data_IF_428087035229
#
_entry.id   IF_428087035229
#
_cell.length_a   1.000
_cell.length_b   1.000
_cell.length_c   1.000
_cell.angle_alpha   90.00
_cell.angle_beta   90.00
_cell.angle_gamma   90.00
#
_symmetry.space_group_name_H-M   'P 1'
#
loop_
_entity.id
_entity.type
_entity.pdbx_description
1 polymer ?
#
# COMPACT_ATOMS: atom_id res chain seq x y z
N UNK A 1 9.86 17.99 6.93
CA UNK A 1 9.52 18.28 6.08
C UNK A 1 8.23 18.79 6.05
N UNK A 2 7.44 19.72 5.14
CA UNK A 2 6.68 20.78 5.45
C UNK A 2 5.74 19.91 3.99
N UNK A 3 4.18 19.89 3.89
CA UNK A 3 3.23 19.50 2.43
C UNK A 3 2.43 20.46 2.43
N UNK A 4 2.65 21.37 1.16
CA UNK A 4 1.70 22.31 0.76
C UNK A 4 0.28 21.70 -0.54
N UNK A 5 -0.69 22.48 -1.15
CA UNK A 5 -0.95 22.29 -1.87
C UNK A 5 -1.43 23.84 -2.42
N UNK A 6 -1.40 23.74 -4.13
CA UNK A 6 -1.71 24.98 -4.48
C UNK A 6 -3.00 24.67 -5.86
N UNK A 7 -3.36 25.33 -6.32
CA UNK A 7 -4.47 25.11 -7.33
C UNK A 7 -5.16 26.16 -8.16
N UNK A 8 -4.57 25.96 -9.41
CA UNK A 8 -5.24 26.92 -10.07
C UNK A 8 -6.47 26.63 -11.30
N UNK A 9 -7.00 27.06 -12.07
CA UNK A 9 -8.14 26.97 -13.21
C UNK A 9 -7.88 25.62 -14.30
N UNK A 10 -6.39 25.33 -14.22
CA UNK A 10 -5.83 24.29 -15.16
C UNK A 10 -5.14 23.32 -14.41
N UNK A 11 -4.41 23.81 -13.41
CA UNK A 11 -3.16 22.90 -12.36
C UNK A 11 -3.46 22.82 -11.13
N UNK A 12 -2.84 21.45 -10.61
CA UNK A 12 -2.67 21.15 -9.66
C UNK A 12 -1.80 20.78 -8.76
N UNK A 13 -1.01 21.52 -8.06
CA UNK A 13 0.54 20.88 -7.46
C UNK A 13 0.47 20.37 -5.96
N UNK A 14 1.25 19.56 -5.62
CA UNK A 14 1.76 19.33 -4.74
C UNK A 14 2.93 19.83 -4.56
N UNK A 15 2.90 20.14 -3.37
CA UNK A 15 4.55 21.03 -2.93
C UNK A 15 5.17 20.50 -1.72
N UNK A 16 6.55 19.75 -1.55
CA UNK A 16 7.35 19.36 -0.59
C UNK A 16 8.14 20.13 -0.35
N UNK A 17 8.33 20.84 1.10
CA UNK A 17 9.53 21.74 1.46
C UNK A 17 10.63 20.78 2.58
N UNK A 18 11.34 21.22 2.06
CA UNK A 18 12.40 20.43 3.08
C UNK A 18 13.70 21.36 3.65
N UNK A 19 14.18 21.31 4.76
CA UNK A 19 14.78 21.76 5.97
C UNK A 19 16.19 22.06 4.96
N UNK A 20 16.66 21.46 3.75
CA UNK A 20 18.16 21.09 3.27
C UNK A 20 18.17 22.62 2.45
N UNK A 21 19.40 23.15 2.13
CA UNK A 21 19.32 23.89 1.22
C UNK A 21 19.90 23.09 -0.43
N UNK A 22 18.58 23.88 -1.25
CA UNK A 22 18.37 23.22 -2.78
C UNK A 22 19.90 22.81 -3.62
N UNK A 23 20.23 22.41 -3.96
CA UNK A 23 20.99 21.79 -5.02
C UNK A 23 20.35 21.48 -6.30
N UNK A 24 20.88 22.11 -7.40
CA UNK A 24 20.39 21.86 -8.59
C UNK A 24 21.49 20.49 -9.01
N UNK A 25 21.29 19.13 -7.94
CA UNK A 25 22.08 18.25 -8.51
C UNK A 25 22.28 17.35 -9.55
N UNK A 26 22.64 16.22 -10.36
CA UNK A 26 22.74 15.67 -10.95
C UNK A 26 20.87 14.80 -11.19
N UNK A 27 20.33 14.38 -10.54
CA UNK A 27 19.19 14.04 -10.13
C UNK A 27 17.97 14.84 -10.13
N UNK A 28 18.15 16.31 -10.03
CA UNK A 28 17.14 16.93 -10.32
C UNK A 28 16.69 17.54 -11.89
N UNK A 29 18.66 17.39 -12.54
CA UNK A 29 18.11 17.51 -13.73
C UNK A 29 18.16 15.92 -14.58
N UNK A 30 18.08 15.30 -14.05
CA UNK A 30 17.18 13.58 -14.95
C UNK A 30 15.77 14.03 -14.70
N UNK A 31 15.53 14.26 -13.79
CA UNK A 31 13.99 14.55 -13.26
C UNK A 31 13.54 15.71 -14.07
N UNK A 32 14.45 16.38 -14.41
CA UNK A 32 13.70 17.87 -15.41
C UNK A 32 13.72 17.87 -16.83
N UNK A 33 14.52 16.99 -17.00
CA UNK A 33 15.29 16.83 -18.87
C UNK A 33 14.56 15.23 -19.30
N UNK A 34 13.98 14.42 -18.42
CA UNK A 34 13.03 13.15 -18.70
C UNK A 34 11.99 13.30 -17.90
N UNK A 35 10.87 12.65 -19.06
CA UNK A 35 9.78 12.17 -18.68
C UNK A 35 9.99 11.18 -18.21
N UNK A 36 10.44 10.01 -16.84
CA UNK A 36 10.71 9.06 -16.13
C UNK A 36 9.17 8.42 -15.81
N UNK A 37 9.56 7.07 -16.52
CA UNK A 37 7.61 6.77 -16.19
C UNK A 37 7.49 6.09 -14.88
N UNK A 38 5.87 6.12 -14.33
CA UNK A 38 5.66 6.23 -13.14
C UNK A 38 6.60 7.02 -12.32
N UNK A 39 6.71 8.28 -12.71
CA UNK A 39 7.48 9.51 -11.61
C UNK A 39 6.63 10.68 -11.73
N UNK A 40 6.27 11.46 -10.67
CA UNK A 40 5.54 12.35 -11.05
C UNK A 40 6.54 13.79 -11.59
N UNK A 41 6.07 14.38 -12.95
CA UNK A 41 7.07 15.35 -12.96
C UNK A 41 7.03 16.22 -11.88
N UNK A 42 8.50 16.83 -11.60
CA UNK A 42 8.72 18.24 -10.42
C UNK A 42 9.59 18.68 -10.95
N UNK A 43 10.00 20.18 -10.10
CA UNK A 43 10.24 21.26 -10.35
C UNK A 43 10.99 21.17 -8.82
N UNK A 44 12.29 21.47 -8.62
CA UNK A 44 12.93 22.11 -7.83
C UNK A 44 13.06 23.26 -7.84
N UNK A 45 13.30 24.32 -6.52
CA UNK A 45 13.79 25.83 -6.21
C UNK A 45 14.17 25.59 -4.58
N UNK A 46 15.38 26.68 -4.87
CA UNK A 46 15.46 27.06 -3.20
C UNK A 46 14.51 28.45 -2.89
N UNK A 47 14.48 28.11 -1.78
CA UNK A 47 13.62 29.45 -1.29
C UNK A 47 13.92 29.61 0.44
N UNK A 48 14.39 30.71 0.77
CA UNK A 48 14.04 31.14 2.51
C UNK A 48 14.89 30.18 2.88
N UNK A 49 16.10 29.48 2.67
CA UNK A 49 17.15 28.50 3.04
C UNK A 49 16.79 27.18 3.09
N UNK A 50 16.03 26.84 2.20
CA UNK A 50 15.02 25.49 1.99
C UNK A 50 14.97 25.23 0.48
N UNK A 51 14.64 23.51 0.46
CA UNK A 51 14.07 23.17 -0.65
C UNK A 51 12.81 23.29 -0.98
N UNK A 52 12.78 23.49 -2.12
CA UNK A 52 10.93 23.29 -2.68
C UNK A 52 10.90 22.34 -3.81
N UNK A 53 9.76 21.54 -3.78
CA UNK A 53 9.96 20.42 -4.80
C UNK A 53 8.31 20.29 -5.21
N UNK A 54 8.02 21.04 -6.73
CA UNK A 54 6.62 21.00 -7.04
C UNK A 54 6.40 20.15 -8.12
N UNK A 55 5.20 19.37 -7.42
CA UNK A 55 4.59 17.80 -8.23
C UNK A 55 3.61 18.26 -9.00
N UNK A 56 3.06 17.92 -10.49
CA UNK A 56 1.98 18.19 -11.16
C UNK A 56 1.38 16.92 -10.67
N UNK A 57 0.21 17.26 -10.08
CA UNK A 57 -0.78 16.39 -9.89
C UNK A 57 -2.53 16.42 -10.30
N UNK A 58 -2.88 17.27 -10.96
CA UNK A 58 -3.98 17.42 -12.04
C UNK A 58 -4.17 16.12 -12.81
N UNK A 59 -5.98 16.05 -12.17
CA UNK A 59 -6.71 15.06 -12.64
C UNK A 59 -6.17 13.51 -11.95
N UNK A 60 -5.15 13.71 -10.93
CA UNK A 60 -5.38 12.00 -10.21
C UNK A 60 -5.40 12.83 -8.81
N UNK A 61 -5.64 11.56 -7.96
CA UNK A 61 -6.09 11.32 -6.79
C UNK A 61 -5.32 10.75 -6.01
N UNK A 62 -4.99 10.97 -4.54
CA UNK A 62 -3.35 10.35 -4.20
C UNK A 62 -3.88 8.84 -3.83
N UNK A 63 -3.24 8.05 -3.51
CA UNK A 63 -3.18 6.63 -3.11
C UNK A 63 -4.00 6.49 -1.85
N UNK A 64 -3.91 7.33 -0.67
CA UNK A 64 -4.25 7.78 0.51
C UNK A 64 -5.98 7.98 0.47
N UNK A 65 -6.03 8.78 -0.28
CA UNK A 65 -7.42 9.26 -0.53
C UNK A 65 -8.21 7.92 -2.28
N UNK A 66 -7.75 7.40 -2.58
CA UNK A 66 -8.27 6.23 -3.16
C UNK A 66 -8.70 4.89 -2.02
N UNK A 67 -7.60 4.48 -1.28
CA UNK A 67 -7.65 3.86 -0.14
C UNK A 67 -9.25 3.76 0.74
N UNK A 68 -9.01 5.58 1.24
CA UNK A 68 -10.26 5.80 1.77
C UNK A 68 -11.67 5.58 1.41
N UNK A 69 -11.99 6.04 0.56
CA UNK A 69 -13.08 5.71 -0.44
C UNK A 69 -13.39 4.27 -0.84
N UNK A 70 -12.42 3.97 -1.70
CA UNK A 70 -12.64 2.64 -2.33
C UNK A 70 -12.10 1.39 -1.64
N UNK A 71 -11.15 1.64 -0.65
CA UNK A 71 -10.83 0.28 -0.11
C UNK A 71 -9.58 -0.45 -1.17
N UNK A 72 -8.42 -1.12 -1.15
CA UNK A 72 -7.73 -1.96 -1.82
C UNK A 72 -8.33 -3.32 -1.79
N UNK A 73 -8.86 -3.79 -3.29
CA UNK A 73 -8.85 -4.87 -3.89
C UNK A 73 -7.77 -5.92 -4.33
N UNK A 74 -7.60 -6.95 -4.59
CA UNK A 74 -6.62 -7.65 -5.05
C UNK A 74 -5.81 -6.89 -6.11
N UNK A 75 -6.93 -7.01 -7.54
CA UNK A 75 -6.54 -6.47 -8.14
C UNK A 75 -6.14 -5.04 -8.48
N UNK A 76 -6.24 -4.83 -7.74
CA UNK A 76 -5.83 -3.03 -7.61
C UNK A 76 -4.52 -3.24 -6.85
N UNK A 77 -4.06 -3.80 -5.79
CA UNK A 77 -3.15 -4.11 -4.86
C UNK A 77 -1.77 -4.39 -5.58
N UNK A 78 -2.18 -5.69 -6.56
CA UNK A 78 -1.22 -6.64 -7.44
C UNK A 78 -0.91 -5.37 -8.55
N UNK A 79 -2.21 -4.63 -9.57
CA UNK A 79 -1.34 -3.79 -10.55
C UNK A 79 -0.12 -2.51 -9.42
N UNK A 80 -0.83 -1.88 -8.41
CA UNK A 80 -0.29 -1.04 -7.86
C UNK A 80 1.22 -1.63 -7.76
N UNK A 81 1.33 -3.26 -6.95
CA UNK A 81 2.82 -3.49 -6.80
C UNK A 81 3.57 -3.92 -7.98
N UNK A 82 2.90 -4.57 -8.96
CA UNK A 82 3.59 -4.50 -10.54
C UNK A 82 4.13 -3.56 -10.71
N UNK A 83 2.88 -2.05 -10.38
CA UNK A 83 3.61 -1.11 -11.53
C UNK A 83 4.80 -0.05 -10.59
N UNK A 84 4.68 -0.57 -8.69
CA UNK A 84 5.73 0.25 -8.24
C UNK A 84 7.24 -0.60 -8.62
N UNK A 85 7.56 -2.30 -8.66
CA UNK A 85 8.26 -2.66 -9.25
C UNK A 85 8.75 -2.45 -10.59
N UNK A 86 7.95 -1.44 -11.72
CA UNK A 86 8.70 -1.09 -12.87
C UNK A 86 9.35 0.11 -12.25
N UNK A 87 8.55 1.20 -11.59
CA UNK A 87 9.07 2.19 -11.01
C UNK A 87 10.14 2.08 -10.46
N UNK A 88 11.01 1.08 -9.96
CA UNK A 88 12.26 1.00 -8.98
C UNK A 88 13.35 0.36 -9.95
N UNK A 89 12.74 -0.06 -11.56
CA UNK A 89 13.22 -0.52 -12.50
C UNK A 89 13.67 1.07 -13.66
N UNK A 90 12.73 1.94 -13.40
CA UNK A 90 13.35 3.22 -13.46
C UNK A 90 14.30 3.92 -13.04
N UNK A 91 13.74 3.94 -12.04
CA UNK A 91 14.59 5.20 -11.16
C UNK A 91 16.39 4.35 -10.99
N UNK A 92 16.32 2.87 -10.91
CA UNK A 92 17.96 2.63 -11.24
C UNK A 92 18.60 2.70 -12.82
N UNK A 93 17.31 2.71 -13.74
CA UNK A 93 17.95 2.72 -14.90
C UNK A 93 18.45 3.93 -15.14
N UNK A 94 18.08 5.71 -14.37
CA UNK A 94 18.24 6.91 -14.91
C UNK A 94 19.25 7.36 -13.32
N UNK A 95 19.40 5.99 -12.68
CA UNK A 95 20.70 6.45 -11.80
C UNK A 95 19.80 6.81 -10.93
N UNK A 96 19.31 7.34 -10.56
CA UNK A 96 18.67 7.79 -9.34
C UNK A 96 18.56 6.93 -7.93
N UNK A 97 18.57 7.59 -7.14
CA UNK A 97 19.05 7.31 -5.80
C UNK A 97 17.46 6.83 -5.49
N UNK A 98 17.33 5.25 -5.12
CA UNK A 98 16.29 4.90 -4.42
C UNK A 98 15.43 5.23 -3.27
N UNK A 99 16.08 5.71 -2.33
CA UNK A 99 15.72 5.98 -1.08
C UNK A 99 15.23 7.44 -1.31
N UNK A 100 15.64 8.33 -2.07
CA UNK A 100 14.91 9.42 -2.71
C UNK A 100 13.01 9.20 -3.02
N UNK A 101 12.70 7.83 -3.66
CA UNK A 101 11.62 7.62 -3.62
C UNK A 101 10.63 7.60 -2.40
N UNK A 102 9.58 8.68 -2.47
CA UNK A 102 8.33 8.41 -1.47
C UNK A 102 7.69 7.47 -1.64
N UNK A 103 7.04 6.24 -0.94
CA UNK A 103 6.08 5.87 -0.40
C UNK A 103 5.44 5.53 0.27
N UNK A 104 5.10 7.22 0.81
CA UNK A 104 3.88 7.27 1.60
C UNK A 104 2.78 7.83 0.63
N UNK A 105 1.77 6.85 0.96
CA UNK A 105 0.14 6.81 0.58
C UNK A 105 -0.48 8.42 -0.13
N UNK A 106 0.21 9.07 0.59
CA UNK A 106 -0.16 10.62 0.47
C UNK A 106 0.42 11.18 -0.95
N UNK A 107 1.84 10.88 -1.23
CA UNK A 107 2.72 11.00 -2.30
C UNK A 107 2.44 10.30 -3.34
N UNK A 108 2.12 9.06 -3.28
CA UNK A 108 1.91 9.02 -4.42
C UNK A 108 0.33 9.02 -5.20
N UNK A 109 -0.29 9.47 -6.81
CA UNK A 109 -0.73 9.46 -7.30
C UNK A 109 -1.46 8.84 -7.99
N UNK A 110 -2.43 8.16 -8.26
CA UNK A 110 -3.46 7.37 -9.28
C UNK A 110 -4.07 8.66 -10.36
N UNK A 111 -3.97 8.00 -11.74
CA UNK A 111 -4.86 8.44 -12.93
C UNK A 111 -5.08 7.37 -13.89
N UNK A 112 -5.97 6.76 -14.44
CA UNK A 112 -6.06 6.16 -15.74
C UNK A 112 -6.14 4.77 -15.08
N UNK A 113 -5.92 4.15 -14.21
CA UNK A 113 -5.08 2.81 -13.64
C UNK A 113 -3.88 3.00 -12.83
N UNK A 114 -2.87 4.24 -13.64
CA UNK A 114 -1.19 4.11 -13.79
C UNK A 114 -1.09 5.08 -12.33
N UNK A 115 0.14 4.50 -11.90
CA UNK A 115 0.92 5.47 -10.42
C UNK A 115 1.47 5.51 -10.72
N UNK A 116 1.67 7.36 -10.17
CA UNK A 116 2.91 7.89 -10.01
C UNK A 116 3.56 8.49 -8.35
N UNK A 117 4.69 8.24 -8.75
CA UNK A 117 5.60 8.42 -7.37
C UNK A 117 6.26 9.69 -7.61
N UNK A 118 6.27 10.71 -5.88
CA UNK A 118 7.08 11.66 -5.74
C UNK A 118 8.53 10.83 -5.92
N UNK A 119 9.21 11.85 -6.35
CA UNK A 119 10.77 11.67 -6.23
C UNK A 119 11.28 12.80 -5.90
N UNK A 120 12.11 12.77 -4.44
CA UNK A 120 12.25 13.89 -3.68
C UNK A 120 14.05 13.87 -3.29
N UNK A 121 14.75 14.44 -4.03
CA UNK A 121 16.61 14.23 -3.91
C UNK A 121 16.35 14.44 -2.09
N UNK A 122 15.97 15.85 -1.63
CA UNK A 122 15.81 15.62 -0.01
C UNK A 122 15.38 14.56 1.11
N UNK A 123 14.76 13.80 0.06
CA UNK A 123 14.19 12.67 0.88
C UNK A 123 15.30 11.99 1.69
N UNK A 124 15.39 11.23 3.07
CA UNK A 124 16.25 10.42 3.77
C UNK A 124 15.38 9.03 3.77
N UNK A 125 16.16 8.15 4.66
CA UNK A 125 15.70 6.81 5.11
C UNK A 125 15.70 6.11 3.63
N UNK A 126 15.65 4.58 4.25
CA UNK A 126 15.51 2.72 3.83
C UNK A 126 14.33 2.62 2.84
N UNK A 127 14.51 2.50 1.45
CA UNK A 127 13.63 2.06 0.54
C UNK A 127 12.74 0.63 1.38
N UNK A 128 13.28 -0.17 1.57
CA UNK A 128 12.65 -1.29 2.37
C UNK A 128 11.87 -0.68 3.95
N UNK A 129 12.44 0.18 4.67
CA UNK A 129 11.41 0.43 5.48
C UNK A 129 10.46 0.88 5.20
N UNK A 130 10.17 2.11 4.23
CA UNK A 130 9.19 2.84 3.83
C UNK A 130 8.45 2.15 3.38
N UNK A 131 8.76 0.75 2.46
CA UNK A 131 8.20 -0.39 2.05
C UNK A 131 6.46 -0.99 3.22
N UNK A 132 7.88 -1.80 4.11
CA UNK A 132 7.43 -1.90 5.86
C UNK A 132 6.38 -0.90 5.63
N UNK A 133 6.06 0.32 5.91
CA UNK A 133 5.48 0.96 6.53
C UNK A 133 4.08 1.31 5.26
N UNK A 134 4.22 1.11 3.88
CA UNK A 134 3.34 0.86 2.92
C UNK A 134 2.57 -0.08 3.12
N UNK A 135 3.07 -1.31 3.17
CA UNK A 135 2.52 -2.45 3.71
C UNK A 135 1.44 -2.35 4.74
N UNK A 136 2.04 -1.56 5.24
CA UNK A 136 1.07 -1.81 6.89
C UNK A 136 -0.40 -1.05 6.93
N UNK A 137 -0.28 0.04 5.89
CA UNK A 137 -1.07 0.69 5.19
C UNK A 137 -2.23 -0.34 4.52
N UNK A 138 -1.34 -0.96 3.24
CA UNK A 138 -2.47 -1.65 2.84
C UNK A 138 -3.30 -2.43 3.63
N UNK A 139 -2.48 -3.42 4.86
CA UNK A 139 -3.41 -3.89 6.00
C UNK A 139 -4.08 -3.57 6.60
N UNK A 140 -4.48 -1.94 6.85
CA UNK A 140 -5.00 -1.53 7.52
C UNK A 140 -6.43 -0.84 5.87
N UNK A 141 -6.02 -0.82 4.85
CA UNK A 141 -7.04 0.16 4.25
C UNK A 141 -7.53 -0.96 3.52
N UNK A 142 -7.25 -2.17 3.18
CA UNK A 142 -8.16 -3.35 2.31
C UNK A 142 -9.10 -3.81 2.49
N UNK A 143 -10.15 -4.25 1.52
CA UNK A 143 -11.60 -4.32 1.61
C UNK A 143 -11.23 -5.86 2.10
N UNK A 144 -11.46 -5.77 3.13
CA UNK A 144 -11.98 -6.87 4.16
C UNK A 144 -12.97 -7.70 3.84
N UNK A 145 -13.83 -7.61 2.73
CA UNK A 145 -14.96 -8.66 2.26
C UNK A 145 -14.25 -9.64 1.21
N UNK A 146 -12.86 -8.68 0.57
CA UNK A 146 -12.19 -9.30 -0.03
C UNK A 146 -10.93 -10.24 0.55
N UNK A 147 -11.31 -12.00 0.69
CA UNK A 147 -10.20 -12.52 1.36
C UNK A 147 -8.81 -12.79 0.68
N UNK A 148 -8.85 -12.53 -1.02
CA UNK A 148 -7.43 -12.36 -2.00
C UNK A 148 -6.84 -11.00 -1.52
N UNK A 149 -7.44 -10.01 -0.94
CA UNK A 149 -6.92 -8.71 -0.60
C UNK A 149 -6.25 -8.80 0.38
N UNK A 150 -6.83 -9.38 1.04
CA UNK A 150 -6.04 -9.29 2.68
C UNK A 150 -5.26 -10.14 2.90
N UNK A 151 -4.90 -11.18 2.07
CA UNK A 151 -3.69 -12.48 1.96
C UNK A 151 -3.10 -11.81 1.35
N UNK A 152 -3.07 -10.71 0.10
CA UNK A 152 -2.26 -10.20 -0.59
C UNK A 152 -1.07 -9.03 0.05
N UNK A 153 -1.74 -8.37 1.01
CA UNK A 153 -1.72 -7.10 1.80
C UNK A 153 -0.91 -7.42 2.98
N UNK A 154 -1.04 -9.06 3.34
CA UNK A 154 -0.67 -9.63 4.81
C UNK A 154 0.60 -10.60 4.49
N UNK A 155 0.56 -10.98 3.49
CA UNK A 155 1.86 -11.85 2.96
C UNK A 155 2.80 -10.82 2.23
N UNK A 156 2.75 -9.80 1.79
CA UNK A 156 3.46 -8.26 1.53
C UNK A 156 3.91 -8.08 3.21
N UNK A 157 3.50 -7.94 3.99
CA UNK A 157 3.66 -6.89 4.74
C UNK A 157 4.69 -8.00 5.84
N UNK A 158 3.73 -9.36 5.85
CA UNK A 158 5.26 -10.34 6.20
C UNK A 158 6.55 -10.36 5.77
N UNK A 159 6.32 -10.70 4.11
CA UNK A 159 7.60 -10.80 3.47
C UNK A 159 8.63 -9.19 3.79
N UNK A 160 7.97 -7.93 4.08
CA UNK A 160 9.10 -6.95 4.32
C UNK A 160 9.31 -7.09 6.11
N UNK A 161 8.68 -8.39 6.67
CA UNK A 161 9.99 -8.28 8.09
C UNK A 161 10.97 -9.62 7.68
N UNK A 162 11.16 -9.90 6.54
CA UNK A 162 11.73 -10.78 6.33
C UNK A 162 13.42 -10.11 6.14
N UNK A 163 14.63 -10.10 7.40
CA UNK A 163 15.69 -9.54 6.88
C UNK A 163 16.29 -9.69 5.18
N UNK A 164 16.74 -8.70 4.61
CA UNK A 164 17.22 -8.88 3.29
C UNK A 164 16.27 -9.56 2.12
N UNK A 165 15.05 -8.87 2.30
CA UNK A 165 13.85 -9.61 1.27
C UNK A 165 14.28 -8.77 0.16
N UNK A 166 13.73 -9.24 -1.31
CA UNK A 166 13.54 -8.51 -2.60
C UNK A 166 12.00 -8.39 -2.41
N UNK A 167 11.90 -7.45 -2.78
CA UNK A 167 10.44 -7.12 -3.28
C UNK A 167 9.66 -7.75 -3.98
N UNK A 168 10.23 -8.08 -5.79
CA UNK A 168 9.73 -8.66 -6.81
C UNK A 168 9.14 -10.18 -6.64
N UNK A 169 10.38 -10.69 -6.10
CA UNK A 169 10.44 -12.25 -5.46
C UNK A 169 9.73 -12.50 -4.50
N UNK A 170 9.41 -11.11 -3.69
CA UNK A 170 8.41 -11.37 -2.39
C UNK A 170 7.13 -11.97 -2.99
N UNK A 171 6.65 -10.83 -4.00
CA UNK A 171 5.33 -10.51 -4.61
C UNK A 171 5.10 -11.80 -5.77
N UNK A 172 5.59 -12.05 -6.22
CA UNK A 172 5.92 -13.91 -7.56
C UNK A 172 5.65 -14.98 -6.88
N UNK A 173 6.76 -15.00 -5.67
CA UNK A 173 6.26 -15.98 -4.71
C UNK A 173 4.67 -16.27 -3.79
N UNK A 174 3.93 -15.27 -3.92
CA UNK A 174 2.91 -14.68 -3.26
C UNK A 174 2.01 -15.21 -4.19
N UNK A 175 1.81 -14.39 -5.07
CA UNK A 175 1.39 -14.58 -6.06
C UNK A 175 1.30 -16.17 -6.89
N UNK A 176 2.24 -16.67 -6.93
CA UNK A 176 2.52 -18.43 -7.43
C UNK A 176 1.94 -19.25 -6.37
N UNK A 177 2.16 -19.13 -4.94
CA UNK A 177 1.44 -19.98 -4.62
C UNK A 177 -0.14 -19.82 -4.11
N UNK A 178 -0.70 -18.51 -4.16
CA UNK A 178 -2.32 -18.31 -4.29
C UNK A 178 -2.90 -19.11 -5.54
N UNK A 179 -2.08 -19.09 -6.63
CA UNK A 179 -2.61 -19.87 -8.11
C UNK A 179 -2.58 -21.62 -7.57
N UNK A 180 -1.46 -21.43 -7.79
CA UNK A 180 -1.01 -22.85 -6.99
C UNK A 180 -1.79 -24.04 -6.13
N UNK A 181 -2.26 -22.78 -5.11
CA UNK A 181 -3.67 -23.30 -4.04
C UNK A 181 -4.83 -23.39 -4.36
N UNK A 182 -5.04 -22.34 -6.04
CA UNK A 182 -6.44 -22.67 -6.41
C UNK A 182 -6.32 -23.39 -7.63
N UNK A 183 -5.41 -23.74 -8.26
CA UNK A 183 -5.24 -24.94 -9.07
C UNK A 183 -5.28 -26.42 -8.47
N UNK A 184 -5.49 -26.79 -7.33
CA UNK A 184 -4.93 -27.78 -6.70
C UNK A 184 -6.77 -28.71 -6.27
N UNK A 185 -7.85 -27.37 -6.34
CA UNK A 185 -8.98 -27.42 -5.63
C UNK A 185 -10.14 -27.87 -6.35
N UNK A 186 -10.48 -29.87 -6.16
CA UNK A 186 -11.92 -30.17 -6.87
C UNK A 186 -12.98 -29.32 -6.14
N UNK A 187 -14.03 -29.05 -7.00
CA UNK A 187 -15.01 -28.34 -6.58
C UNK A 187 -15.96 -28.41 -5.03
N UNK A 188 -15.61 -29.47 -4.83
CA UNK A 188 -16.49 -30.20 -3.23
C UNK A 188 -15.40 -29.53 -1.94
N UNK A 189 -14.00 -29.25 -2.20
CA UNK A 189 -13.12 -28.72 -1.35
C UNK A 189 -12.82 -27.11 -1.36
N UNK A 190 -13.94 -26.66 -2.46
CA UNK A 190 -14.06 -25.26 -2.57
C UNK A 190 -14.02 -24.41 -1.15
N UNK A 191 -15.39 -25.20 -0.09
CA UNK A 191 -15.89 -24.75 1.09
C UNK A 191 -14.50 -25.18 1.90
N UNK A 192 -14.15 -25.97 1.70
CA UNK A 192 -12.82 -25.99 2.80
C UNK A 192 -11.67 -25.05 2.94
N UNK A 193 -11.47 -25.13 1.82
CA UNK A 193 -10.33 -23.66 1.41
C UNK A 193 -10.76 -22.77 1.99
N UNK A 194 -11.76 -21.93 1.78
CA UNK A 194 -12.82 -21.25 2.26
C UNK A 194 -12.23 -21.20 4.02
N UNK A 195 -12.98 -21.79 4.73
CA UNK A 195 -12.65 -21.98 5.99
C UNK A 195 -11.01 -22.37 6.29
N UNK A 196 -10.34 -22.91 5.66
CA UNK A 196 -8.42 -23.11 6.19
C UNK A 196 -8.15 -21.26 5.62
N UNK A 197 -8.83 -20.41 4.95
CA UNK A 197 -7.65 -18.84 4.87
C UNK A 197 -7.99 -18.48 5.77
N UNK A 198 -10.00 -18.73 6.11
CA UNK A 198 -10.52 -18.17 7.32
C UNK A 198 -10.08 -18.62 8.64
N UNK A 199 -9.56 -19.71 8.91
CA UNK A 199 -8.66 -20.63 10.01
C UNK A 199 -6.94 -19.74 10.05
N UNK A 200 -6.73 -19.72 8.78
CA UNK A 200 -5.15 -18.95 8.93
C UNK A 200 -5.72 -17.77 9.05
N UNK A 201 -6.45 -16.73 8.97
CA UNK A 201 -6.91 -15.64 9.28
C UNK A 201 -6.87 -15.57 10.81
N UNK A 202 -7.74 -16.28 11.19
CA UNK A 202 -8.28 -16.33 12.58
C UNK A 202 -7.15 -16.90 13.69
N UNK A 203 -6.56 -17.86 13.09
CA UNK A 203 -5.11 -18.19 13.66
C UNK A 203 -3.51 -16.94 13.78
N UNK A 204 -4.17 -16.79 12.71
CA UNK A 204 -3.26 -15.66 13.03
C UNK A 204 -3.07 -13.85 13.59
N UNK A 205 -4.78 -13.63 13.34
CA UNK A 205 -5.20 -12.75 14.38
C UNK A 205 -5.03 -13.20 15.93
N UNK A 206 -5.57 -14.27 16.49
CA UNK A 206 -5.16 -15.60 17.81
C UNK A 206 -3.34 -14.86 18.13
N UNK A 207 -2.32 -15.30 17.28
CA UNK A 207 -0.92 -15.47 17.47
C UNK A 207 -0.32 -13.77 17.41
N UNK A 208 -1.78 -12.84 16.86
CA UNK A 208 -0.68 -11.80 17.46
C UNK A 208 -1.22 -11.11 18.47
N UNK A 209 -2.88 -11.49 18.48
CA UNK A 209 -2.95 -10.94 20.15
C UNK A 209 -2.17 -11.70 21.41
N UNK A 210 -1.36 -13.03 21.43
CA UNK A 210 -0.41 -13.45 21.95
C UNK A 210 0.92 -13.21 21.92
N UNK A 211 1.21 -12.17 20.94
CA UNK A 211 2.79 -11.78 20.71
C UNK A 211 2.39 -9.80 21.05
N UNK A 212 1.60 -9.57 21.39
CA UNK A 212 1.05 -8.46 22.12
C UNK A 212 1.17 -8.06 22.86
N UNK A 213 1.54 -9.03 24.30
CA UNK A 213 2.20 -8.36 25.47
C UNK A 213 3.17 -7.81 25.43
N UNK A 214 4.13 -7.58 24.28
CA UNK A 214 5.54 -7.58 24.31
C UNK A 214 5.58 -5.95 23.33
N UNK A 215 4.30 -5.38 23.26
CA UNK A 215 5.06 -4.04 22.42
C UNK A 215 3.64 -3.11 23.76
N UNK A 216 4.46 -2.18 24.35
CA UNK A 216 3.82 -1.00 24.91
C UNK A 216 3.89 0.25 24.00
N UNK A 217 2.86 0.95 23.69
CA UNK A 217 3.37 2.52 23.04
C UNK A 217 3.16 2.11 21.39
N UNK A 218 1.78 1.81 20.63
CA UNK A 218 0.97 2.59 19.82
C UNK A 218 -0.30 2.15 19.87
N UNK A 219 -1.06 3.07 20.19
CA UNK A 219 -2.51 2.57 19.66
C UNK A 219 -3.44 2.02 18.46
N UNK A 220 -3.27 0.71 18.60
CA UNK A 220 -4.35 0.04 17.95
C UNK A 220 -4.28 0.33 15.93
N UNK A 221 -3.70 -0.09 15.29
CA UNK A 221 -4.07 -0.49 13.83
C UNK A 221 -4.55 -2.27 14.29
N UNK A 222 -3.87 -2.78 15.03
CA UNK A 222 -4.28 -4.48 14.95
C UNK A 222 -5.54 -4.37 15.94
N UNK A 223 -5.67 -3.83 17.22
CA UNK A 223 -6.85 -3.32 18.17
C UNK A 223 -8.09 -3.22 17.06
N UNK A 224 -7.84 -2.38 16.42
CA UNK A 224 -9.04 -1.83 15.34
C UNK A 224 -9.55 -3.10 14.28
N UNK A 225 -8.53 -3.90 13.67
CA UNK A 225 -8.44 -4.78 13.15
C UNK A 225 -9.49 -5.72 13.54
N UNK A 226 -8.89 -6.52 14.86
CA UNK A 226 -9.74 -7.42 16.04
C UNK A 226 -11.37 -6.91 16.05
N UNK A 227 -11.92 -5.54 16.04
CA UNK A 227 -12.70 -5.24 16.30
C UNK A 227 -13.71 -5.15 15.52
N UNK A 228 -12.98 -4.78 14.11
CA UNK A 228 -13.94 -5.13 13.00
C UNK A 228 -14.36 -6.05 12.41
N UNK A 229 -13.33 -7.26 12.60
CA UNK A 229 -13.70 -8.44 12.18
C UNK A 229 -14.59 -9.23 13.00
N UNK A 230 -14.16 -8.55 14.57
CA UNK A 230 -15.55 -9.32 15.54
C UNK A 230 -16.87 -9.29 15.49
N UNK A 231 -17.07 -7.55 14.67
CA UNK A 231 -18.33 -7.05 14.05
C UNK A 231 -18.80 -7.82 13.38
N UNK A 232 -18.14 -8.26 12.01
CA UNK A 232 -18.46 -9.21 11.45
C UNK A 232 -19.17 -10.52 12.07
N UNK A 233 -17.93 -10.91 12.67
CA UNK A 233 -18.61 -12.43 13.32
C UNK A 233 -20.37 -12.23 13.72
N UNK A 234 -20.80 -11.38 14.05
CA UNK A 234 -21.52 -11.18 15.14
C UNK A 234 -22.75 -10.90 14.33
N UNK A 235 -22.59 -9.88 12.87
CA UNK A 235 -23.53 -9.82 12.06
C UNK A 235 -24.18 -10.99 11.06
N UNK A 236 -22.66 -11.82 10.79
CA UNK A 236 -23.35 -13.03 10.28
C UNK A 236 -24.11 -13.96 11.10
N UNK A 237 -23.40 -14.51 12.20
CA UNK A 237 -24.47 -15.33 13.13
C UNK A 237 -25.66 -14.97 13.64
N UNK A 238 -25.92 -13.33 13.79
CA UNK A 238 -27.03 -13.09 13.83
C UNK A 238 -28.02 -13.04 12.39
N UNK A 239 -27.52 -12.88 10.75
CA UNK A 239 -27.94 -13.42 9.53
C UNK A 239 -28.71 -14.84 9.48
N UNK A 240 -27.30 -15.30 9.97
CA UNK A 240 -27.46 -17.02 10.28
C UNK A 240 -28.90 -17.90 11.14
N UNK A 241 -28.42 -17.04 12.28
CA UNK A 241 -29.76 -17.06 13.33
C UNK A 241 -31.32 -16.54 12.43
N UNK A 242 -31.37 -15.99 11.89
CA UNK A 242 -32.31 -15.10 11.30
C UNK A 242 -32.85 -16.60 10.28
N UNK A 243 -32.13 -16.93 9.70
CA UNK A 243 -32.40 -17.90 8.49
C UNK A 243 -32.74 -19.34 8.91
N UNK A 244 -31.94 -19.45 10.22
CA UNK A 244 -32.34 -20.70 10.70
C UNK A 244 -33.58 -20.82 11.48
N UNK A 245 -34.27 -19.71 12.09
CA UNK A 245 -35.77 -19.53 12.58
C UNK A 245 -36.36 -19.59 11.28
N UNK A 246 -36.50 -19.07 10.16
CA UNK A 246 -36.98 -19.35 8.87
C UNK A 246 -37.27 -20.58 8.77
N UNK A 247 -36.55 -21.40 8.71
CA UNK A 247 -36.49 -22.78 8.11
C UNK A 247 -37.00 -23.38 9.09
N UNK A 248 -37.51 -23.23 10.12
CA UNK A 248 -38.40 -24.18 11.75
C UNK A 248 -39.35 -23.64 11.59
N UNK A 249 -40.20 -22.93 10.84
CA UNK A 249 -41.94 -22.72 10.73
C UNK A 249 -42.35 -23.48 10.14
N UNK A 250 -42.05 -24.17 8.85
CA UNK A 250 -42.65 -25.40 8.26
C UNK A 250 -42.83 -26.91 8.53
#
# INVERSE_FOLDING_TARGET
MREEYERDLHHAWMILETDELYKEDYQMRMLMENAIPGLLSVRGQGKDDKSQYRYEISGKISVKAKGEKEHWKFADLEKFMRQFIQVLYAVKNYLLNVNCLSLDPGHIYVSDEIYYFCYCPGLEGNILEKFHELTEYFVRETDYEQKEAVYLAYELHKASMEENYNIEYALERILEKKENEMESIQPEKKAGYDLQEELILDDWIAEQEMKGQVVKDRQSVWGFLNQRLQKRRKKRESQWDEIMADDSEE
#
